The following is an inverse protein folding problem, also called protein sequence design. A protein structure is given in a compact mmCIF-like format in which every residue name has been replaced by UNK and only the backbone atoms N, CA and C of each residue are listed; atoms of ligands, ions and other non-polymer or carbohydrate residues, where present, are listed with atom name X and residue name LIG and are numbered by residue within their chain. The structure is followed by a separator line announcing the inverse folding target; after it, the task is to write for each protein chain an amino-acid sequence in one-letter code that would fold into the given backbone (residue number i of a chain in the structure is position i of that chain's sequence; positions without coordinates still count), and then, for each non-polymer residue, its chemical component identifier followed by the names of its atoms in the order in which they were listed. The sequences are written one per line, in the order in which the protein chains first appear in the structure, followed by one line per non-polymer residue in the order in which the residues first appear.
data_IF_093747534360
#
_entry.id   IF_093747534360
#
_cell.length_a   1.000
_cell.length_b   1.000
_cell.length_c   1.000
_cell.angle_alpha   90.00
_cell.angle_beta   90.00
_cell.angle_gamma   90.00
#
_symmetry.space_group_name_H-M   'P 1'
#
loop_
_entity.id
_entity.type
_entity.pdbx_description
1 polymer ?
#
# COMPACT_ATOMS: atom_id res chain seq x y z
N UNK A 1 -8.34 -4.06 -6.92
CA UNK A 1 -9.74 -4.02 -6.00
C UNK A 1 -10.39 -5.18 -6.75
N UNK A 2 -10.37 -6.72 -5.59
CA UNK A 2 -11.82 -7.41 -6.10
C UNK A 2 -13.57 -6.75 -5.94
N UNK A 3 -13.46 -6.21 -6.77
CA UNK A 3 -14.88 -5.41 -6.73
C UNK A 3 -15.77 -6.88 -6.67
N UNK A 4 -15.38 -7.68 -6.47
CA UNK A 4 -16.25 -9.27 -6.50
C UNK A 4 -16.17 -9.60 -4.67
N UNK A 5 -15.68 -9.49 -4.26
CA UNK A 5 -15.15 -10.18 -2.75
C UNK A 5 -16.08 -9.87 -1.68
N UNK A 6 -17.07 -8.76 -1.73
CA UNK A 6 -18.01 -8.72 -0.69
C UNK A 6 -19.41 -9.83 -1.23
N UNK A 7 -19.40 -10.68 -0.32
CA UNK A 7 -20.60 -11.62 -0.64
C UNK A 7 -21.80 -10.91 0.18
N UNK A 8 -22.45 -10.45 -1.04
CA UNK A 8 -23.30 -9.89 -0.30
C UNK A 8 -24.41 -11.31 -0.99
N UNK A 9 -25.28 -11.38 0.43
CA UNK A 9 -26.15 -12.68 1.23
C UNK A 9 -27.70 -12.21 0.50
N UNK A 10 -27.93 -12.40 -0.40
CA UNK A 10 -29.90 -12.04 -0.09
C UNK A 10 -30.35 -13.37 0.92
N UNK A 11 -31.04 -12.92 1.64
CA UNK A 11 -31.96 -13.39 2.22
C UNK A 11 -33.50 -13.82 2.04
N UNK A 12 -34.33 -15.08 1.90
CA UNK A 12 -35.90 -15.04 1.61
C UNK A 12 -35.72 -15.83 2.85
N UNK A 13 -36.96 -15.74 3.60
CA UNK A 13 -37.60 -16.71 4.99
C UNK A 13 -36.66 -17.65 5.50
N UNK A 14 -35.68 -16.91 5.83
CA UNK A 14 -34.66 -17.67 6.57
C UNK A 14 -33.38 -18.38 6.39
N UNK A 15 -33.63 -18.28 4.81
CA UNK A 15 -32.94 -19.18 3.59
C UNK A 15 -31.82 -18.39 3.36
N UNK A 16 -30.51 -18.39 3.54
CA UNK A 16 -29.23 -17.68 2.75
C UNK A 16 -28.99 -18.03 1.46
N UNK A 17 -29.01 -17.28 0.48
CA UNK A 17 -28.43 -17.26 -1.06
C UNK A 17 -27.16 -16.82 -1.14
N UNK A 18 -26.29 -17.36 -1.43
CA UNK A 18 -25.22 -16.82 -1.28
C UNK A 18 -25.19 -16.60 -3.14
N UNK A 19 -24.98 -15.16 -3.72
CA UNK A 19 -24.86 -14.67 -5.19
C UNK A 19 -23.55 -14.98 -5.51
N UNK A 20 -23.06 -16.14 -6.19
CA UNK A 20 -22.13 -16.22 -7.14
C UNK A 20 -22.01 -14.71 -7.88
N UNK A 21 -21.03 -13.70 -7.81
CA UNK A 21 -20.64 -12.56 -8.88
C UNK A 21 -20.36 -13.34 -9.88
N UNK A 22 -21.17 -13.58 -11.01
CA UNK A 22 -20.82 -13.93 -12.49
C UNK A 22 -19.95 -13.12 -12.87
N UNK A 23 -18.54 -13.37 -13.24
CA UNK A 23 -17.30 -12.58 -14.25
C UNK A 23 -17.56 -12.90 -15.59
N UNK A 24 -18.80 -13.18 -16.44
CA UNK A 24 -19.02 -13.16 -17.66
C UNK A 24 -20.68 -12.82 -17.91
N UNK A 25 -20.28 -11.09 -18.47
CA UNK A 25 -21.29 -10.64 -19.22
C UNK A 25 -20.46 -8.70 -19.68
N UNK A 26 -19.31 -8.51 -19.66
CA UNK A 26 -19.21 -7.26 -20.20
C UNK A 26 -17.43 -7.44 -20.95
N UNK A 27 -18.13 -8.42 -21.98
CA UNK A 27 -16.45 -8.47 -23.23
C UNK A 27 -18.03 -8.02 -24.33
N UNK A 28 -17.43 -6.79 -25.48
CA UNK A 28 -17.99 -7.04 -26.38
C UNK A 28 -18.46 -4.60 -26.37
N UNK A 29 -17.57 -4.57 -26.65
CA UNK A 29 -18.00 -3.24 -28.06
C UNK A 29 -16.63 -2.56 -27.64
N UNK A 30 -15.81 -1.99 -29.36
CA UNK A 30 -14.69 -1.18 -29.47
C UNK A 30 -14.48 -0.13 -29.88
N UNK A 31 -13.95 0.83 -29.11
CA UNK A 31 -12.62 1.45 -30.31
C UNK A 31 -13.92 2.73 -30.52
N UNK A 32 -13.46 4.39 -30.02
CA UNK A 32 -12.89 4.78 -30.76
C UNK A 32 -12.23 6.59 -30.17
N UNK A 33 -11.03 7.19 -30.44
CA UNK A 33 -10.72 8.45 -30.61
C UNK A 33 -10.23 9.14 -29.08
N UNK A 34 -9.27 9.80 -29.01
CA UNK A 34 -8.34 11.00 -28.12
C UNK A 34 -8.10 11.96 -29.19
N UNK A 35 -7.97 13.41 -28.67
CA UNK A 35 -7.31 13.81 -27.54
C UNK A 35 -7.69 15.00 -27.42
N UNK A 36 -7.37 15.79 -26.12
CA UNK A 36 -7.16 16.74 -25.44
C UNK A 36 -8.22 18.07 -25.31
N UNK A 37 -8.49 18.40 -24.57
CA UNK A 37 -7.62 20.02 -23.55
C UNK A 37 -7.92 20.17 -21.60
N UNK A 38 -7.03 20.46 -21.63
CA UNK A 38 -6.42 21.44 -20.31
C UNK A 38 -7.79 22.62 -20.44
N UNK A 39 -7.93 22.66 -18.64
CA UNK A 39 -7.96 24.23 -17.71
C UNK A 39 -8.98 24.25 -16.31
N UNK A 40 -8.40 24.66 -15.99
CA UNK A 40 -8.86 25.13 -14.39
C UNK A 40 -10.12 26.17 -14.24
N UNK A 41 -10.39 26.05 -13.32
CA UNK A 41 -11.13 27.24 -12.66
C UNK A 41 -12.72 26.68 -11.67
N UNK A 42 -12.66 27.55 -10.83
CA UNK A 42 -13.35 27.42 -9.06
C UNK A 42 -14.39 28.71 -9.74
N UNK A 43 -15.82 28.61 -8.83
CA UNK A 43 -17.04 29.51 -8.65
C UNK A 43 -17.77 29.53 -9.68
N UNK A 44 -19.11 29.04 -9.52
CA UNK A 44 -20.10 29.62 -8.82
C UNK A 44 -21.13 29.10 -9.16
N UNK A 45 -22.19 28.94 -8.11
CA UNK A 45 -23.61 28.33 -8.10
C UNK A 45 -24.51 29.34 -8.57
N UNK A 46 -25.55 28.51 -9.26
CA UNK A 46 -26.79 29.04 -8.80
C UNK A 46 -27.69 27.63 -8.95
N UNK A 47 -28.76 26.79 -8.57
CA UNK A 47 -30.24 27.15 -8.31
C UNK A 47 -30.79 25.47 -9.53
N UNK A 48 -31.41 24.85 -8.84
CA UNK A 48 -32.38 23.83 -9.21
C UNK A 48 -33.03 23.40 -11.00
N UNK A 49 -33.25 22.43 -11.04
CA UNK A 49 -34.73 21.75 -11.78
C UNK A 49 -34.49 20.16 -11.81
N UNK A 50 -35.11 19.40 -11.31
CA UNK A 50 -35.74 18.04 -11.49
C UNK A 50 -36.20 17.89 -13.07
N UNK A 51 -35.97 17.10 -13.49
CA UNK A 51 -36.61 16.26 -14.27
C UNK A 51 -38.13 15.31 -13.95
N UNK A 52 -39.20 15.93 -13.89
CA UNK A 52 -40.66 14.70 -13.75
C UNK A 52 -40.99 13.49 -15.01
N UNK A 53 -40.52 12.60 -14.46
CA UNK A 53 -41.67 11.71 -15.13
C UNK A 53 -41.56 11.68 -16.77
N UNK A 54 -41.52 10.70 -17.56
CA UNK A 54 -42.29 10.00 -18.66
C UNK A 54 -42.56 8.45 -18.21
N UNK A 55 -43.90 7.88 -17.87
CA UNK A 55 -44.27 6.61 -17.44
C UNK A 55 -44.56 5.63 -18.65
N UNK A 56 -44.07 4.64 -17.72
CA UNK A 56 -44.63 3.14 -18.40
C UNK A 56 -45.39 2.61 -17.97
N UNK A 57 -46.76 2.54 -17.93
CA UNK A 57 -47.67 2.01 -17.10
C UNK A 57 -47.80 0.28 -17.93
N UNK A 58 -48.04 -0.42 -16.97
CA UNK A 58 -48.75 -1.82 -17.58
C UNK A 58 -48.81 -2.72 -15.93
N UNK A 59 -50.09 -2.14 -15.65
CA UNK A 59 -50.72 -2.95 -14.64
C UNK A 59 -50.86 -4.46 -14.58
N UNK A 60 -50.83 -4.89 -13.40
CA UNK A 60 -52.02 -6.01 -12.70
C UNK A 60 -51.90 -5.87 -11.32
N UNK A 61 -52.74 -5.41 -10.75
CA UNK A 61 -53.45 -5.66 -9.42
C UNK A 61 -53.56 -7.49 -9.01
N UNK A 62 -52.61 -7.66 -8.69
CA UNK A 62 -52.80 -9.36 -7.88
C UNK A 62 -52.36 -8.68 -6.73
N UNK A 63 -53.41 -9.05 -5.62
CA UNK A 63 -53.31 -8.94 -4.23
C UNK A 63 -52.61 -10.49 -3.62
N UNK A 64 -51.75 -10.84 -3.46
CA UNK A 64 -50.85 -11.82 -2.94
C UNK A 64 -50.65 -11.64 -1.53
N UNK A 65 -51.41 -11.74 -0.63
CA UNK A 65 -51.04 -12.25 0.69
C UNK A 65 -49.90 -12.94 0.75
N UNK A 66 -48.38 -12.37 1.57
CA UNK A 66 -47.82 -13.18 2.29
C UNK A 66 -46.79 -13.44 1.46
N UNK A 67 -45.82 -12.65 0.87
CA UNK A 67 -44.68 -12.84 -0.36
C UNK A 67 -43.48 -12.34 0.51
N UNK A 68 -42.85 -13.35 1.37
CA UNK A 68 -41.16 -12.98 2.04
C UNK A 68 -40.66 -12.11 1.32
N UNK A 69 -40.63 -10.12 1.61
CA UNK A 69 -39.95 -9.08 1.66
C UNK A 69 -38.00 -9.98 2.00
N UNK A 70 -37.82 -10.27 0.50
CA UNK A 70 -36.73 -10.68 0.43
C UNK A 70 -35.21 -9.41 0.93
N UNK A 71 -34.84 -9.81 1.71
CA UNK A 71 -33.51 -8.54 2.08
C UNK A 71 -31.74 -8.92 1.75
N UNK A 72 -31.37 -7.83 1.30
CA UNK A 72 -29.77 -8.43 1.20
C UNK A 72 -29.22 -7.77 2.42
N UNK A 73 -28.51 -8.61 2.88
CA UNK A 73 -27.15 -8.48 3.70
C UNK A 73 -25.63 -8.39 3.60
N UNK A 74 -24.55 -7.70 3.94
CA UNK A 74 -23.52 -8.01 3.73
C UNK A 74 -23.13 -7.54 5.18
N UNK A 75 -21.62 -8.24 5.07
CA UNK A 75 -20.79 -7.87 6.52
C UNK A 75 -19.63 -7.11 5.81
N UNK A 76 -18.84 -6.14 6.82
CA UNK A 76 -18.11 -5.01 6.22
C UNK A 76 -17.85 -4.88 7.59
N UNK A 77 -15.83 -5.51 7.05
CA UNK A 77 -14.64 -5.28 8.08
C UNK A 77 -15.01 -4.00 8.46
N UNK A 78 -14.96 -3.54 9.60
CA UNK A 78 -14.26 -2.00 10.16
C UNK A 78 -13.32 -1.76 11.17
N UNK A 79 -12.39 -1.58 11.72
CA UNK A 79 -11.56 -1.47 12.61
C UNK A 79 -12.13 -0.76 14.14
N UNK A 80 -12.23 -1.57 15.37
CA UNK A 80 -12.84 -1.11 16.30
C UNK A 80 -12.61 0.64 16.37
N UNK A 81 -11.01 1.41 16.19
CA UNK A 81 -10.96 2.36 16.97
C UNK A 81 -11.37 3.33 15.19
N UNK A 82 -11.78 2.94 14.46
CA UNK A 82 -12.72 3.58 13.46
C UNK A 82 -14.66 3.67 13.61
N UNK A 83 -15.13 2.71 14.52
CA UNK A 83 -16.39 2.54 14.70
C UNK A 83 -16.91 3.89 15.36
N UNK A 84 -16.34 4.66 16.61
CA UNK A 84 -16.96 5.46 16.81
C UNK A 84 -16.67 7.05 16.13
N UNK A 85 -15.75 7.47 14.77
CA UNK A 85 -16.26 8.42 14.06
C UNK A 85 -17.39 8.05 12.77
N UNK A 86 -17.69 6.71 12.61
CA UNK A 86 -18.66 6.21 11.82
C UNK A 86 -20.06 6.19 12.09
N UNK A 87 -20.13 5.91 13.54
CA UNK A 87 -21.33 6.35 14.21
C UNK A 87 -21.37 7.58 14.36
N UNK A 88 -20.70 8.78 14.76
CA UNK A 88 -20.65 10.17 15.40
C UNK A 88 -21.18 9.80 16.45
N UNK A 89 -21.62 11.50 17.15
CA UNK A 89 -22.09 12.06 18.43
C UNK A 89 -23.52 11.56 18.15
N UNK A 90 -23.93 10.78 19.01
CA UNK A 90 -24.88 10.34 19.03
C UNK A 90 -26.39 9.41 18.38
N UNK A 91 -24.76 8.63 17.92
CA UNK A 91 -25.00 8.21 16.60
C UNK A 91 -26.04 8.82 15.06
N UNK A 92 -25.69 10.08 15.13
CA UNK A 92 -26.08 11.20 13.98
C UNK A 92 -25.51 10.23 12.50
N UNK A 93 -24.17 10.33 12.74
CA UNK A 93 -23.22 9.87 11.40
C UNK A 93 -24.20 8.77 10.52
N UNK A 94 -24.01 7.73 11.18
CA UNK A 94 -25.27 6.53 11.21
C UNK A 94 -26.19 7.05 10.62
N UNK A 95 -27.17 7.35 11.35
CA UNK A 95 -28.48 7.59 11.17
C UNK A 95 -28.80 8.25 10.03
N UNK A 96 -27.74 9.19 9.80
CA UNK A 96 -27.68 10.23 8.50
C UNK A 96 -27.51 9.13 7.08
N UNK A 97 -26.40 8.34 7.25
CA UNK A 97 -26.09 7.11 6.51
C UNK A 97 -27.49 6.34 6.29
N UNK A 98 -28.16 5.58 7.03
CA UNK A 98 -29.06 5.03 6.96
C UNK A 98 -30.16 5.52 6.48
N UNK A 99 -30.79 6.93 6.50
CA UNK A 99 -31.69 7.46 5.68
C UNK A 99 -31.45 7.51 4.52
N UNK A 100 -30.38 8.33 4.19
CA UNK A 100 -29.73 8.62 2.98
C UNK A 100 -29.53 7.16 1.73
N UNK A 101 -28.91 6.46 2.01
CA UNK A 101 -29.07 4.58 1.62
C UNK A 101 -30.78 4.00 1.88
N UNK A 102 -31.37 4.64 2.59
CA UNK A 102 -32.70 3.95 3.06
C UNK A 102 -32.04 2.23 3.32
N UNK A 103 -30.58 1.73 4.31
CA UNK A 103 -30.12 0.74 4.85
C UNK A 103 -30.55 0.70 6.16
N UNK A 104 -30.31 -0.31 6.86
CA UNK A 104 -30.00 -0.32 8.37
C UNK A 104 -28.37 -0.46 8.55
N UNK A 105 -27.43 -0.09 9.08
CA UNK A 105 -26.51 -0.42 10.28
C UNK A 105 -26.29 -1.05 11.40
N UNK A 106 -25.83 -2.31 11.45
CA UNK A 106 -25.91 -2.91 12.70
C UNK A 106 -24.28 -2.68 13.20
N UNK A 107 -24.12 -1.71 14.47
CA UNK A 107 -22.60 -1.93 14.70
C UNK A 107 -22.56 -2.94 16.10
N UNK A 108 -21.62 -4.07 15.84
CA UNK A 108 -21.23 -4.79 16.88
C UNK A 108 -20.86 -4.25 18.15
N UNK A 109 -21.13 -4.66 19.42
CA UNK A 109 -20.50 -4.50 20.46
C UNK A 109 -19.08 -3.91 20.85
N UNK A 110 -18.71 -3.26 21.62
CA UNK A 110 -17.62 -2.66 21.68
C UNK A 110 -16.25 -3.65 22.06
N UNK A 111 -17.07 -4.85 22.82
CA UNK A 111 -15.88 -5.53 22.96
C UNK A 111 -15.83 -6.44 21.86
N UNK A 112 -16.43 -6.96 20.78
CA UNK A 112 -16.51 -7.84 19.56
C UNK A 112 -15.58 -7.52 19.12
N UNK A 113 -14.87 -8.20 18.02
CA UNK A 113 -14.28 -8.28 17.08
C UNK A 113 -14.91 -8.51 16.02
N UNK A 114 -17.03 -8.20 15.89
CA UNK A 114 -17.33 -8.79 14.79
C UNK A 114 -17.29 -7.41 13.71
N UNK A 115 -17.72 -7.77 12.50
CA UNK A 115 -17.84 -6.72 11.40
C UNK A 115 -19.64 -6.32 11.53
N UNK A 116 -19.31 -4.91 10.70
CA UNK A 116 -20.39 -4.04 10.98
C UNK A 116 -21.36 -4.82 10.14
N UNK A 117 -22.82 -5.26 9.77
CA UNK A 117 -23.72 -5.42 9.28
C UNK A 117 -24.52 -4.64 8.42
N UNK A 118 -24.61 -4.41 6.96
CA UNK A 118 -25.55 -3.66 6.32
C UNK A 118 -26.36 -4.53 5.63
N UNK A 119 -27.90 -3.97 6.70
CA UNK A 119 -29.11 -5.12 5.30
C UNK A 119 -29.98 -3.28 4.83
N UNK A 120 -30.47 -4.03 3.76
CA UNK A 120 -31.08 -3.16 2.47
C UNK A 120 -31.81 -4.10 1.55
N UNK A 121 -33.18 -3.19 1.27
CA UNK A 121 -33.89 -3.74 0.45
C UNK A 121 -34.03 -4.31 -0.99
N UNK A 122 -32.66 -3.68 -1.54
CA UNK A 122 -31.86 -3.54 -2.79
C UNK A 122 -30.44 -3.62 -3.19
N UNK A 123 -29.99 -4.32 -3.82
CA UNK A 123 -28.23 -4.30 -3.76
C UNK A 123 -27.44 -2.88 -4.12
N UNK A 124 -28.22 -1.80 -4.72
CA UNK A 124 -27.63 -0.83 -4.71
C UNK A 124 -27.74 0.20 -3.76
N UNK A 125 -28.66 0.08 -2.76
CA UNK A 125 -28.50 0.40 -1.64
C UNK A 125 -27.44 0.08 -0.76
N UNK A 126 -27.29 -0.76 -0.76
CA UNK A 126 -25.81 -1.97 0.14
C UNK A 126 -24.46 -1.07 -0.71
N UNK A 127 -24.57 -1.08 -1.67
CA UNK A 127 -23.26 -0.85 -1.92
C UNK A 127 -22.58 0.80 -1.97
N UNK A 128 -24.24 1.27 -2.28
CA UNK A 128 -23.81 3.11 -1.69
C UNK A 128 -23.50 3.29 -0.25
N UNK A 129 -23.99 2.77 0.88
CA UNK A 129 -24.04 2.59 2.11
C UNK A 129 -22.32 1.51 2.57
N UNK A 130 -22.06 0.73 1.84
CA UNK A 130 -20.46 0.32 1.91
C UNK A 130 -19.52 1.25 1.15
N UNK A 131 -19.66 1.79 -0.15
CA UNK A 131 -19.00 2.87 -0.42
C UNK A 131 -18.98 4.43 0.36
N UNK A 132 -19.94 4.88 1.29
CA UNK A 132 -19.51 6.03 2.30
C UNK A 132 -18.81 5.12 3.35
N UNK A 133 -18.90 4.20 3.87
CA UNK A 133 -18.09 3.81 5.15
C UNK A 133 -16.54 3.57 4.81
N UNK A 134 -16.98 3.18 3.35
CA UNK A 134 -14.86 2.69 3.10
C UNK A 134 -14.88 4.34 2.91
N UNK A 135 -15.55 4.88 2.23
CA UNK A 135 -14.72 6.76 1.86
C UNK A 135 -14.09 7.12 3.57
N UNK A 136 -14.91 7.10 4.49
CA UNK A 136 -14.73 7.76 5.92
C UNK A 136 -13.52 6.80 6.37
N UNK A 137 -13.70 5.40 6.00
CA UNK A 137 -12.31 4.49 6.55
C UNK A 137 -10.90 5.37 5.91
N UNK A 138 -10.93 4.95 4.65
CA UNK A 138 -9.88 5.40 3.73
C UNK A 138 -9.10 6.86 4.48
N UNK A 139 -10.26 7.96 4.63
CA UNK A 139 -9.98 9.26 5.07
C UNK A 139 -9.59 9.13 6.53
N UNK A 140 -9.71 8.54 7.45
CA UNK A 140 -9.39 8.20 8.74
C UNK A 140 -7.91 7.40 8.41
N UNK A 141 -7.67 6.68 8.32
CA UNK A 141 -6.85 5.74 7.72
C UNK A 141 -5.59 6.59 7.24
N UNK A 142 -5.64 7.67 6.46
CA UNK A 142 -4.54 9.08 5.71
C UNK A 142 -4.41 9.77 7.25
N UNK A 143 -4.58 10.07 8.44
CA UNK A 143 -4.83 10.62 9.33
C UNK A 143 -3.69 9.73 10.39
N UNK A 144 -3.67 8.19 10.10
CA UNK A 144 -3.15 7.28 10.58
C UNK A 144 -1.66 7.75 11.07
N UNK A 145 -0.62 6.93 11.72
CA UNK A 145 0.50 6.63 11.17
C UNK A 145 0.54 5.22 10.75
N UNK A 146 1.60 5.08 9.97
CA UNK A 146 1.63 3.78 9.32
C UNK A 146 2.14 2.89 10.59
N UNK A 147 1.71 1.33 10.31
CA UNK A 147 1.97 0.37 11.40
C UNK A 147 3.02 -0.48 10.95
N UNK A 148 3.01 -0.43 9.12
CA UNK A 148 3.87 -1.54 9.23
C UNK A 148 4.27 -0.93 7.40
N UNK A 149 5.11 -1.69 6.38
CA UNK A 149 5.54 -1.53 5.18
C UNK A 149 5.85 -2.24 3.81
N UNK A 150 5.70 -2.29 2.80
CA UNK A 150 5.84 -3.37 2.15
C UNK A 150 7.49 -2.72 1.59
N UNK A 151 8.21 -3.63 1.60
CA UNK A 151 9.81 -3.20 0.78
C UNK A 151 10.67 -4.61 0.58
N UNK A 152 11.14 -4.30 -0.33
CA UNK A 152 12.20 -5.38 -0.82
C UNK A 152 13.56 -4.77 -0.23
N UNK A 153 14.03 -6.26 0.49
CA UNK A 153 15.28 -6.23 1.97
C UNK A 153 16.39 -6.13 0.42
N UNK A 154 17.60 -5.42 0.92
CA UNK A 154 19.08 -5.04 0.47
C UNK A 154 19.83 -5.63 1.71
N UNK A 155 19.49 -5.96 2.27
CA UNK A 155 20.33 -6.39 3.53
C UNK A 155 21.44 -7.81 2.95
N UNK A 156 21.80 -7.79 1.59
CA UNK A 156 22.55 -8.72 1.15
C UNK A 156 24.28 -8.54 1.27
N UNK A 157 25.00 -9.31 1.54
CA UNK A 157 26.06 -9.36 1.73
C UNK A 157 27.07 -8.17 1.03
N UNK A 158 26.79 -8.56 -0.32
CA UNK A 158 27.79 -7.83 -1.42
C UNK A 158 27.53 -6.13 -1.43
N UNK A 159 25.93 -5.97 -0.92
CA UNK A 159 25.68 -4.33 -0.80
C UNK A 159 26.09 -3.61 0.49
N UNK A 160 26.01 -4.82 1.48
CA UNK A 160 26.17 -4.45 2.93
C UNK A 160 27.72 -3.77 3.01
N UNK A 161 28.86 -4.65 2.27
CA UNK A 161 30.46 -4.34 2.75
C UNK A 161 30.55 -2.97 1.47
N UNK A 162 30.06 -2.94 0.74
CA UNK A 162 30.49 -1.40 -0.46
C UNK A 162 29.22 -0.29 0.59
N UNK A 163 28.37 -0.43 1.19
CA UNK A 163 27.99 0.47 1.75
C UNK A 163 28.85 0.62 3.09
N UNK A 164 28.97 0.06 3.68
CA UNK A 164 30.70 -0.07 4.40
C UNK A 164 31.76 0.69 4.37
N UNK A 165 32.28 0.53 3.06
CA UNK A 165 32.87 1.26 2.56
C UNK A 165 32.80 2.47 2.23
N UNK A 166 31.56 2.73 1.27
CA UNK A 166 30.99 3.95 1.36
C UNK A 166 31.35 4.99 2.41
N UNK A 167 30.31 4.24 4.02
CA UNK A 167 30.50 4.90 5.17
C UNK A 167 31.85 5.47 5.49
N UNK A 168 32.82 4.21 5.19
CA UNK A 168 34.19 5.05 5.74
C UNK A 168 34.73 5.93 5.12
N UNK A 169 34.58 5.99 3.06
CA UNK A 169 34.97 6.46 2.80
C UNK A 169 34.58 8.37 2.93
N UNK A 170 33.22 8.24 3.18
CA UNK A 170 32.43 9.70 3.43
C UNK A 170 33.33 9.86 4.96
N UNK A 171 33.18 9.23 5.61
CA UNK A 171 33.65 9.98 7.09
C UNK A 171 35.08 10.41 7.03
N UNK A 172 36.47 9.70 6.56
CA UNK A 172 37.42 9.93 6.36
C UNK A 172 37.85 10.95 5.29
N UNK A 173 37.33 11.48 4.59
CA UNK A 173 37.43 12.33 2.98
C UNK A 173 36.48 13.51 3.05
N UNK A 174 35.10 13.13 3.48
CA UNK A 174 34.23 14.22 3.90
C UNK A 174 34.17 15.10 5.07
N UNK A 175 33.93 16.47 5.33
CA UNK A 175 33.96 17.26 6.19
C UNK A 175 32.91 18.06 6.03
N UNK A 176 31.69 18.51 6.81
CA UNK A 176 30.90 18.81 6.52
C UNK A 176 30.30 19.13 7.70
N UNK A 177 29.06 20.33 7.75
CA UNK A 177 28.59 20.20 8.92
C UNK A 177 27.04 19.24 9.43
N UNK A 178 27.08 18.63 10.05
CA UNK A 178 26.62 17.97 11.30
C UNK A 178 26.46 16.23 9.94
N UNK A 179 28.12 16.67 9.37
CA UNK A 179 28.07 15.41 9.07
C UNK A 179 28.76 13.99 10.53
N UNK A 180 27.73 13.04 10.38
CA UNK A 180 27.95 12.10 11.28
C UNK A 180 27.80 10.58 11.26
N UNK A 181 28.66 9.60 12.15
CA UNK A 181 28.58 8.31 11.30
C UNK A 181 27.05 7.52 12.14
N UNK A 182 26.22 8.13 12.82
CA UNK A 182 24.88 8.40 13.40
C UNK A 182 23.80 8.65 12.55
N UNK A 183 23.88 9.42 11.29
CA UNK A 183 23.20 9.44 9.91
C UNK A 183 23.14 8.05 9.20
N UNK A 184 24.36 7.05 9.21
CA UNK A 184 24.12 5.89 8.54
C UNK A 184 22.96 5.10 8.87
N UNK A 185 22.42 4.35 7.67
CA UNK A 185 21.57 3.12 8.00
C UNK A 185 22.52 2.54 8.45
N UNK A 186 22.07 1.23 9.43
CA UNK A 186 22.40 0.12 9.71
C UNK A 186 22.64 -0.96 8.62
N UNK A 187 23.69 -1.87 7.71
CA UNK A 187 23.74 -2.57 6.91
C UNK A 187 22.63 -3.61 6.96
N UNK A 188 21.63 -4.26 7.87
CA UNK A 188 20.89 -4.55 8.34
C UNK A 188 19.69 -4.14 7.70
N UNK A 189 19.24 -3.55 8.50
CA UNK A 189 18.17 -2.15 8.09
C UNK A 189 18.07 -1.86 6.25
N UNK A 190 19.05 -2.34 5.28
CA UNK A 190 18.95 -1.90 3.99
C UNK A 190 17.99 -2.49 3.04
N UNK A 191 17.23 -1.53 2.78
CA UNK A 191 15.37 -1.58 1.95
C UNK A 191 15.37 -0.88 0.87
N UNK A 192 14.43 -1.45 0.05
CA UNK A 192 13.43 -0.51 -0.89
C UNK A 192 12.26 -0.19 -0.61
N UNK A 193 11.53 0.68 -0.02
CA UNK A 193 10.46 0.64 0.19
C UNK A 193 9.40 0.93 -0.64
N UNK A 194 8.34 -0.03 -0.91
CA UNK A 194 7.45 -0.08 -2.04
C UNK A 194 6.06 0.83 -1.41
N UNK A 195 5.88 1.01 -0.67
CA UNK A 195 4.76 1.95 0.61
C UNK A 195 3.92 1.47 1.84
N UNK A 196 3.45 2.24 1.88
CA UNK A 196 3.03 2.45 3.87
C UNK A 196 2.11 2.32 3.97
N UNK A 197 1.56 1.00 4.84
CA UNK A 197 0.97 0.57 5.16
C UNK A 197 0.22 0.81 6.42
N UNK A 198 -1.29 0.88 7.02
CA UNK A 198 -2.01 1.17 8.26
C UNK A 198 -2.59 0.09 8.22
N UNK A 199 -2.27 -0.98 8.95
CA UNK A 199 -2.96 -2.50 9.85
C UNK A 199 -3.09 -2.03 11.51
N UNK A 200 -4.53 -1.92 11.62
CA UNK A 200 -4.88 -1.66 12.86
C UNK A 200 -4.94 -3.16 13.73
N UNK A 201 -5.78 -4.11 12.95
CA UNK A 201 -6.09 -5.17 13.80
C UNK A 201 -5.35 -6.65 12.85
N UNK A 202 -5.61 -7.76 13.74
CA UNK A 202 -5.46 -9.67 13.45
C UNK A 202 -6.16 -9.58 11.84
N UNK A 203 -7.23 -8.90 11.36
CA UNK A 203 -8.27 -8.85 10.44
C UNK A 203 -7.42 -8.40 9.21
N UNK A 204 -7.22 -7.75 9.11
CA UNK A 204 -6.12 -6.24 8.31
C UNK A 204 -4.46 -7.09 8.17
N UNK A 205 -4.21 -7.43 9.14
CA UNK A 205 -3.03 -8.16 9.09
C UNK A 205 -2.76 -9.56 7.87
N UNK A 206 -4.29 -10.09 8.12
CA UNK A 206 -4.17 -11.46 7.69
C UNK A 206 -4.34 -11.20 6.51
N UNK A 207 -5.77 -10.01 6.07
CA UNK A 207 -5.68 -9.80 4.68
C UNK A 207 -4.77 -9.25 4.21
N UNK A 208 -3.61 -8.46 4.25
CA UNK A 208 -2.21 -7.28 3.88
C UNK A 208 -1.37 -9.05 3.34
N UNK A 209 -1.36 -10.14 4.46
CA UNK A 209 -1.16 -11.49 3.93
C UNK A 209 -1.58 -12.16 2.94
N UNK A 210 -2.76 -11.98 2.29
CA UNK A 210 -3.40 -12.55 1.35
C UNK A 210 -2.81 -11.45 -0.30
N UNK A 211 -3.10 -10.27 0.05
CA UNK A 211 -3.01 -9.33 -0.78
C UNK A 211 -1.57 -9.70 -1.15
N UNK A 212 -0.61 -9.71 -0.12
CA UNK A 212 0.97 -10.27 -0.67
C UNK A 212 1.12 -11.33 -1.60
N UNK A 213 0.57 -12.36 -1.04
CA UNK A 213 0.50 -13.94 -1.59
C UNK A 213 -0.15 -13.31 -3.36
N UNK A 214 -1.61 -12.84 -3.38
CA UNK A 214 -2.05 -12.47 -4.22
C UNK A 214 -1.15 -11.84 -5.61
N UNK A 215 0.12 -11.34 -4.94
CA UNK A 215 0.90 -10.52 -6.13
C UNK A 215 1.31 -11.44 -6.66
N UNK A 216 1.75 -13.22 -6.21
CA UNK A 216 2.62 -13.88 -6.72
C UNK A 216 2.24 -14.19 -8.68
N UNK A 217 0.66 -13.79 -8.83
CA UNK A 217 0.72 -13.51 -10.41
C UNK A 217 1.39 -12.33 -10.90
N UNK A 218 1.57 -10.90 -10.73
CA UNK A 218 2.34 -9.79 -10.97
C UNK A 218 3.39 -10.47 -10.84
N UNK A 219 4.25 -11.14 -10.23
CA UNK A 219 5.62 -11.35 -10.14
C UNK A 219 5.97 -12.57 -11.15
N UNK A 220 4.54 -13.71 -11.72
CA UNK A 220 5.09 -14.60 -12.71
C UNK A 220 5.24 -13.52 -13.68
N UNK A 221 4.14 -12.72 -14.03
CA UNK A 221 3.62 -12.22 -15.46
C UNK A 221 5.07 -11.25 -15.73
N UNK A 222 5.21 -10.67 -15.00
CA UNK A 222 6.79 -9.58 -15.06
C UNK A 222 8.07 -10.18 -15.18
N UNK A 223 8.22 -11.38 -13.83
CA UNK A 223 9.71 -11.55 -14.22
C UNK A 223 9.59 -13.12 -15.09
N UNK A 224 8.46 -13.76 -15.24
CA UNK A 224 8.92 -14.85 -16.19
C UNK A 224 9.30 -16.50 -15.92
N UNK A 225 9.59 -16.00 -14.15
CA UNK A 225 10.32 -17.14 -13.43
C UNK A 225 12.28 -16.66 -13.61
N UNK A 226 12.49 -15.72 -14.13
CA UNK A 226 13.54 -15.08 -14.02
C UNK A 226 13.91 -13.91 -12.45
N UNK A 227 14.98 -14.52 -12.07
CA UNK A 227 15.29 -13.65 -10.93
C UNK A 227 16.03 -12.27 -11.14
N UNK A 228 15.29 -11.16 -10.75
CA UNK A 228 15.38 -9.34 -10.96
C UNK A 228 16.41 -9.42 -10.13
N UNK A 229 17.24 -8.75 -11.13
CA UNK A 229 18.53 -8.55 -11.30
C UNK A 229 18.65 -6.79 -11.44
N UNK A 230 19.58 -6.22 -10.15
CA UNK A 230 19.23 -4.87 -9.99
C UNK A 230 20.38 -4.71 -9.69
N UNK A 231 20.70 -3.11 -10.26
CA UNK A 231 22.05 -2.31 -10.41
C UNK A 231 21.73 -1.30 -9.15
N UNK A 232 22.48 -1.07 -7.99
CA UNK A 232 22.72 -0.30 -7.14
C UNK A 232 24.14 0.86 -7.11
N UNK A 233 23.68 2.20 -7.66
CA UNK A 233 24.30 3.05 -8.36
C UNK A 233 24.16 4.30 -8.20
N UNK A 234 24.59 5.38 -7.84
CA UNK A 234 24.38 6.86 -7.98
C UNK A 234 24.11 7.02 -6.77
N UNK A 235 24.08 8.59 -6.15
CA UNK A 235 23.14 9.16 -5.13
C UNK A 235 22.90 10.18 -5.16
N UNK A 236 21.56 10.28 -4.46
CA UNK A 236 20.99 11.34 -4.50
C UNK A 236 20.22 11.45 -3.78
N UNK A 237 19.09 12.82 -3.51
CA UNK A 237 18.64 13.22 -1.84
C UNK A 237 17.23 13.55 -2.24
N UNK A 238 16.61 13.43 -0.84
CA UNK A 238 14.79 13.97 -1.05
C UNK A 238 14.79 15.50 -1.24
N UNK A 239 15.16 16.30 -0.71
CA UNK A 239 15.31 17.78 -0.56
C UNK A 239 16.08 18.88 -2.55
N UNK A 240 16.08 19.98 -2.65
CA UNK A 240 15.90 20.35 -3.24
C UNK A 240 17.71 21.18 -3.03
N UNK A 241 17.63 21.28 -1.66
CA UNK A 241 19.57 21.74 -1.52
C UNK A 241 20.39 20.45 -0.77
N UNK A 242 21.64 20.55 -1.90
CA UNK A 242 22.43 20.11 -1.27
C UNK A 242 23.22 19.85 0.16
N UNK A 243 23.26 21.31 0.66
CA UNK A 243 23.39 21.83 1.64
C UNK A 243 22.93 21.68 3.33
N UNK A 244 21.02 21.30 2.24
CA UNK A 244 20.65 21.10 4.06
C UNK A 244 19.36 19.56 3.98
N UNK A 245 20.26 18.36 3.36
CA UNK A 245 19.62 17.33 3.25
C UNK A 245 19.39 16.94 4.40
N UNK A 246 18.34 15.98 4.27
CA UNK A 246 17.35 14.88 5.24
C UNK A 246 17.41 13.75 5.10
N UNK A 247 17.93 13.40 3.73
CA UNK A 247 17.73 11.79 3.85
C UNK A 247 18.66 11.88 1.89
N UNK A 248 19.56 10.85 1.87
CA UNK A 248 20.28 10.69 1.43
C UNK A 248 20.38 8.94 0.91
N UNK A 249 20.48 8.99 -0.36
CA UNK A 249 19.97 7.90 -0.98
C UNK A 249 20.66 6.85 -2.02
N UNK A 250 20.71 5.93 -2.51
CA UNK A 250 21.18 5.30 -3.74
C UNK A 250 20.06 4.31 -4.33
N UNK A 251 20.86 5.08 -5.70
CA UNK A 251 19.11 4.99 -6.96
C UNK A 251 19.65 3.41 -7.07
N UNK A 252 18.35 2.84 -7.81
CA UNK A 252 18.44 1.35 -8.17
C UNK A 252 17.94 1.06 -9.58
N UNK A 253 18.44 0.53 -10.48
CA UNK A 253 18.26 0.41 -11.62
C UNK A 253 18.26 -1.12 -12.14
N UNK A 254 17.60 -1.36 -13.24
CA UNK A 254 17.33 -2.68 -13.98
C UNK A 254 17.66 -2.75 -15.40
N UNK A 255 18.28 -4.16 -15.32
CA UNK A 255 18.99 -3.88 -16.50
C UNK A 255 18.38 -5.32 -17.41
N UNK A 256 18.41 -5.44 -18.47
CA UNK A 256 18.24 -6.75 -19.75
C UNK A 256 19.72 -7.65 -19.76
N UNK A 257 19.16 -8.54 -20.28
CA UNK A 257 20.38 -9.41 -20.66
C UNK A 257 21.90 -8.50 -21.62
N UNK A 258 21.67 -7.48 -21.94
CA UNK A 258 22.17 -6.78 -23.12
C UNK A 258 22.81 -5.62 -22.01
N UNK A 259 22.67 -5.75 -21.14
CA UNK A 259 22.86 -4.14 -20.09
C UNK A 259 22.68 -3.10 -20.34
N UNK A 260 21.35 -3.46 -20.99
CA UNK A 260 20.39 -2.00 -21.26
C UNK A 260 19.69 -1.30 -20.11
N UNK A 261 19.00 -0.49 -19.68
CA UNK A 261 18.12 -0.10 -18.61
C UNK A 261 17.09 -0.67 -18.86
N UNK A 262 15.94 -1.43 -17.71
CA UNK A 262 14.45 -1.73 -17.94
C UNK A 262 13.42 -1.27 -17.48
N UNK A 263 12.65 -0.96 -17.07
CA UNK A 263 11.94 -0.68 -15.85
C UNK A 263 11.14 -1.83 -15.19
N UNK A 264 12.01 -3.31 -15.45
CA UNK A 264 10.89 -4.12 -14.97
C UNK A 264 10.62 -4.18 -12.93
N UNK A 265 11.92 -3.63 -12.56
CA UNK A 265 11.63 -3.51 -11.09
C UNK A 265 10.81 -2.15 -11.02
N UNK A 266 10.50 -1.10 -11.70
CA UNK A 266 9.48 -0.21 -11.54
C UNK A 266 8.35 -0.61 -11.71
N UNK A 267 7.98 -1.25 -13.14
CA UNK A 267 6.68 -2.37 -13.29
C UNK A 267 5.73 -2.96 -12.24
N UNK A 268 6.96 -3.74 -11.56
CA UNK A 268 6.80 -4.95 -10.20
C UNK A 268 6.33 -4.09 -9.31
N UNK A 269 7.40 -2.67 -8.87
CA UNK A 269 6.92 -2.70 -7.52
C UNK A 269 5.51 -1.24 -7.69
N UNK A 270 5.51 -0.69 -8.71
CA UNK A 270 4.13 -0.05 -9.10
C UNK A 270 2.68 -0.89 -9.06
N UNK A 271 3.04 -2.34 -9.82
CA UNK A 271 1.82 -2.91 -9.98
C UNK A 271 1.65 -3.84 -8.23
N UNK A 272 2.33 -4.37 -7.64
CA UNK A 272 2.70 -4.58 -6.38
C UNK A 272 1.93 -3.33 -5.67
N UNK A 273 2.21 -2.04 -5.71
CA UNK A 273 1.20 -0.92 -4.46
C UNK A 273 0.34 -0.69 -5.36
N UNK A 274 0.14 -0.79 -6.77
CA UNK A 274 -1.58 -0.78 -7.30
C UNK A 274 -2.39 -1.88 -6.73
N UNK A 275 -2.34 -2.74 -6.09
CA UNK A 275 -2.97 -3.84 -5.39
C UNK A 275 -2.74 -3.51 -4.29
N UNK A 276 -1.92 -3.09 -3.18
CA UNK A 276 -2.28 -2.75 -2.04
C UNK A 276 -3.00 -1.27 -2.06
N UNK A 277 -3.17 -0.56 -2.63
CA UNK A 277 -3.96 0.49 -2.79
C UNK A 277 -5.17 0.18 -2.75
N UNK A 278 -5.87 -0.77 -4.29
CA UNK A 278 -6.92 -1.25 -4.64
C UNK A 278 -7.80 -2.57 -3.20
N UNK A 279 -6.66 -2.48 -2.28
CA UNK A 279 -6.84 -3.36 -0.79
C UNK A 279 -7.37 -2.15 0.11
N UNK A 280 -6.93 -0.93 -0.07
CA UNK A 280 -7.48 0.15 0.54
C UNK A 280 -6.31 -0.09 2.38
N UNK A 281 -5.83 -0.89 2.14
CA UNK A 281 -4.73 -0.76 3.18
C UNK A 281 -3.32 -0.18 3.09
N UNK A 282 -2.86 0.56 1.63
CA UNK A 282 -1.80 1.32 1.85
C UNK A 282 -2.58 2.90 1.60
N UNK A 283 -1.45 3.77 2.47
CA UNK A 283 -1.29 5.31 2.61
C UNK A 283 -1.38 5.29 1.18
N UNK A 284 -2.07 6.75 1.01
CA UNK A 284 -1.66 7.45 -0.56
C UNK A 284 -0.54 7.93 -1.04
N UNK A 285 -0.10 7.09 -2.01
CA UNK A 285 1.03 7.58 -2.29
C UNK A 285 1.18 8.21 -4.20
N UNK A 286 2.46 8.80 -4.80
CA UNK A 286 2.36 8.93 -6.17
C UNK A 286 1.94 7.40 -6.92
N UNK A 287 1.66 7.91 -7.81
CA UNK A 287 1.06 6.97 -9.02
C UNK A 287 2.62 5.62 -9.06
N UNK A 288 3.97 6.17 -9.02
CA UNK A 288 5.09 6.08 -9.21
C UNK A 288 5.91 5.92 -8.10
N UNK A 289 5.86 4.79 -7.75
CA UNK A 289 6.65 4.46 -6.51
C UNK A 289 8.53 4.79 -6.47
N UNK A 290 8.96 5.87 -6.04
CA UNK A 290 10.31 6.52 -5.72
C UNK A 290 11.15 5.36 -5.69
N UNK A 291 11.74 4.65 -6.56
CA UNK A 291 13.06 3.64 -6.11
C UNK A 291 14.29 4.24 -5.70
N UNK A 292 14.53 4.07 -4.00
CA UNK A 292 15.00 4.08 -3.72
C UNK A 292 15.74 3.65 -2.44
N UNK A 293 17.03 3.28 -1.63
CA UNK A 293 17.77 2.66 -0.81
C UNK A 293 17.99 3.62 -0.03
N UNK A 294 17.42 3.75 0.66
CA UNK A 294 18.84 5.02 2.31
C UNK A 294 19.43 4.52 2.96
N UNK A 295 20.23 5.65 2.67
CA UNK A 295 21.64 5.44 2.84
C UNK A 295 21.88 6.32 3.98
N UNK A 296 21.58 7.42 4.35
CA UNK A 296 21.71 8.18 5.63
C UNK A 296 20.36 8.98 5.60
N UNK A 297 19.98 9.21 6.88
CA UNK A 297 19.08 10.22 7.49
C UNK A 297 19.07 10.96 8.73
N UNK A 298 18.57 12.13 8.68
CA UNK A 298 19.10 12.74 9.55
C UNK A 298 18.22 12.54 11.16
N UNK A 299 16.65 11.49 11.00
CA UNK A 299 16.09 10.92 11.50
C UNK A 299 16.77 9.68 12.53
N UNK A 300 17.80 9.38 12.29
CA UNK A 300 19.02 8.12 12.62
C UNK A 300 19.51 8.82 14.05
N UNK A 301 19.75 10.57 13.77
CA UNK A 301 20.33 10.84 15.55
C UNK A 301 19.47 10.17 16.59
N UNK A 302 18.17 10.97 16.36
CA UNK A 302 17.26 10.57 17.48
C UNK A 302 17.47 9.00 17.52
N UNK A 303 17.61 8.47 18.88
CA UNK A 303 18.17 7.58 19.68
C UNK A 303 16.57 6.59 19.62
N UNK A 304 15.68 6.92 18.81
CA UNK A 304 14.76 5.93 18.18
C UNK A 304 14.44 4.63 17.67
N UNK A 305 15.62 4.71 17.16
CA UNK A 305 16.18 3.14 16.00
C UNK A 305 17.25 2.48 16.60
N UNK A 306 17.36 2.28 18.11
CA UNK A 306 18.64 1.48 18.90
C UNK A 306 17.38 1.09 20.16
N UNK A 307 16.82 0.59 20.56
CA UNK A 307 16.66 -0.48 21.55
C UNK A 307 16.49 0.72 22.76
N UNK A 308 14.92 1.30 23.37
CA UNK A 308 14.71 1.59 24.54
C UNK A 308 13.15 1.75 24.22
N UNK A 309 12.54 0.63 25.39
CA UNK A 309 11.42 0.81 25.73
C UNK A 309 10.98 2.14 26.95
N UNK A 310 10.58 3.04 26.25
CA UNK A 310 9.74 4.41 26.76
C UNK A 310 8.45 4.60 26.81
N UNK A 311 7.96 4.30 27.46
CA UNK A 311 6.41 4.72 27.59
C UNK A 311 6.11 6.47 27.64
N UNK A 312 7.27 7.18 26.94
CA UNK A 312 7.03 8.54 27.05
C UNK A 312 7.05 8.71 25.07
N UNK A 313 6.04 9.64 24.66
CA UNK A 313 6.46 10.30 23.50
C UNK A 313 7.59 10.95 23.24
N UNK A 314 8.75 10.64 22.29
CA UNK A 314 10.03 11.25 22.23
C UNK A 314 9.31 12.79 22.20
N UNK A 315 10.26 13.84 22.39
CA UNK A 315 10.07 15.15 22.31
C UNK A 315 10.36 15.33 21.05
N UNK A 316 9.49 16.41 20.02
CA UNK A 316 9.69 16.20 18.81
C UNK A 316 10.93 17.68 18.57
N UNK A 317 12.46 17.12 18.82
CA UNK A 317 13.56 17.49 18.03
C UNK A 317 12.76 18.49 16.93
N UNK A 318 13.65 19.87 16.22
CA UNK A 318 12.99 20.23 14.83
C UNK A 318 14.70 19.52 14.38
N UNK A 319 14.58 18.59 12.53
CA UNK A 319 15.12 18.21 12.34
C UNK A 319 16.60 18.73 11.92
N UNK A 320 17.54 17.95 12.37
CA UNK A 320 19.07 18.56 12.10
C UNK A 320 19.80 18.42 10.70
N UNK A 321 19.42 19.28 9.59
CA UNK A 321 20.25 18.74 8.45
C UNK A 321 21.70 18.37 8.18
N UNK A 322 21.82 17.66 7.32
CA UNK A 322 23.47 17.79 7.20
C UNK A 322 23.60 18.27 5.86
N UNK A 323 24.89 18.72 5.52
CA UNK A 323 25.40 18.80 4.03
C UNK A 323 26.16 17.83 3.24
N UNK A 324 25.53 17.70 2.10
CA UNK A 324 25.70 16.82 1.56
C UNK A 324 26.64 17.05 0.28
N UNK A 325 27.04 18.73 0.11
CA UNK A 325 27.75 18.84 -0.97
C UNK A 325 29.19 18.28 -1.51
N UNK A 326 29.65 17.58 -0.30
CA UNK A 326 30.95 17.07 -0.44
C UNK A 326 30.62 15.93 -1.10
N UNK A 327 29.82 15.06 0.05
CA UNK A 327 29.82 13.80 -0.80
C UNK A 327 29.21 13.82 -2.28
N UNK A 328 28.58 14.49 -3.18
CA UNK A 328 27.70 14.93 -3.73
C UNK A 328 28.97 15.09 -5.17
N UNK A 329 29.95 16.14 -4.56
CA UNK A 329 30.83 16.18 -5.66
C UNK A 329 31.79 15.02 -5.94
N UNK A 330 31.66 14.24 -4.74
CA UNK A 330 33.31 13.02 -4.96
C UNK A 330 32.46 11.86 -5.30
N UNK A 331 31.23 11.41 -4.71
CA UNK A 331 30.86 9.79 -4.38
C UNK A 331 29.61 9.49 -5.29
N UNK A 332 29.30 10.79 -6.46
CA UNK A 332 27.63 11.19 -6.87
C UNK A 332 27.96 9.76 -7.64
N UNK A 333 28.03 9.04 -8.41
CA UNK A 333 28.51 8.19 -9.23
C UNK A 333 28.73 6.53 -8.38
N UNK A 334 28.99 6.47 -7.17
CA UNK A 334 29.39 5.55 -6.51
C UNK A 334 28.66 4.42 -6.85
N UNK A 335 29.45 3.07 -6.93
CA UNK A 335 29.35 2.05 -7.72
C UNK A 335 28.78 1.14 -6.20
N UNK A 336 27.47 0.67 -5.66
CA UNK A 336 27.27 0.23 -4.94
C UNK A 336 27.20 -2.07 -5.21
N UNK A 337 27.41 -2.03 -6.28
CA UNK A 337 27.27 -3.16 -7.42
C UNK A 337 25.52 -3.49 -7.88
N UNK A 338 26.08 -5.04 -8.20
CA UNK A 338 24.74 -5.48 -8.87
C UNK A 338 24.11 -6.86 -7.72
N UNK A 339 22.83 -6.95 -7.57
CA UNK A 339 22.61 -7.59 -6.60
C UNK A 339 21.24 -8.52 -6.71
N UNK A 340 20.76 -9.82 -6.38
CA UNK A 340 19.50 -10.42 -6.94
C UNK A 340 18.40 -9.99 -5.94
N UNK A 341 17.42 -9.63 -5.73
CA UNK A 341 16.77 -9.26 -4.60
C UNK A 341 15.85 -10.86 -4.43
N UNK A 342 15.75 -10.80 -3.40
CA UNK A 342 15.15 -11.84 -2.89
C UNK A 342 14.13 -12.50 -2.64
N UNK A 343 13.13 -11.62 -2.21
CA UNK A 343 11.78 -12.11 -1.94
C UNK A 343 11.31 -9.86 -1.96
N UNK A 344 9.72 -9.67 -1.89
CA UNK A 344 9.09 -8.83 -1.20
C UNK A 344 8.40 -9.45 0.13
N UNK A 345 8.72 -8.26 1.04
CA UNK A 345 8.31 -8.19 2.47
C UNK A 345 7.46 -7.58 2.96
N UNK A 346 6.54 -8.04 3.87
CA UNK A 346 5.65 -6.82 4.62
C UNK A 346 6.63 -7.07 5.71
N UNK A 347 6.83 -5.54 6.31
CA UNK A 347 7.31 -5.34 8.12
C UNK A 347 7.00 -4.49 9.18
N UNK A 348 7.51 -5.10 9.95
CA UNK A 348 7.18 -4.01 11.25
C UNK A 348 8.31 -2.99 11.61
N UNK A 349 8.44 -1.71 11.38
CA UNK A 349 9.53 -0.80 11.46
C UNK A 349 9.78 -0.42 13.32
N UNK A 350 9.02 -1.30 14.09
CA UNK A 350 9.83 -1.26 15.55
C UNK A 350 9.85 -2.18 15.80
N UNK A 351 10.07 -3.87 15.39
CA UNK A 351 10.46 -4.94 15.90
C UNK A 351 11.58 -6.06 14.82
N UNK A 352 12.56 -6.34 15.55
CA UNK A 352 13.64 -6.59 14.34
C UNK A 352 13.64 -8.22 14.59
N UNK A 353 14.46 -8.78 13.93
CA UNK A 353 14.61 -10.02 13.86
C UNK A 353 15.88 -10.45 14.24
N UNK A 354 16.30 -11.75 14.34
CA UNK A 354 17.66 -12.46 14.95
C UNK A 354 18.44 -11.65 14.09
N UNK A 355 18.26 -11.56 12.90
CA UNK A 355 19.74 -11.14 11.88
C UNK A 355 19.42 -9.82 11.99
N UNK A 356 18.93 -8.72 12.88
CA UNK A 356 18.76 -7.30 12.73
C UNK A 356 17.82 -6.56 11.66
N UNK A 357 17.68 -7.67 10.75
CA UNK A 357 16.32 -6.46 10.04
C UNK A 357 15.12 -6.74 10.29
N UNK A 358 14.30 -5.82 10.22
CA UNK A 358 12.50 -5.74 10.57
C UNK A 358 12.40 -7.21 10.43
N UNK A 359 11.04 -7.21 11.33
CA UNK A 359 10.51 -8.42 11.57
C UNK A 359 8.92 -8.56 10.54
N UNK A 360 9.19 -9.78 10.04
CA UNK A 360 8.77 -10.24 8.76
C UNK A 360 7.23 -10.29 9.10
N UNK A 361 6.14 -9.50 9.01
CA UNK A 361 4.66 -10.29 9.04
C UNK A 361 4.32 -11.13 8.06
N UNK A 362 5.19 -10.81 6.15
CA UNK A 362 4.55 -11.96 4.91
C UNK A 362 5.66 -11.51 4.21
N UNK A 363 5.93 -12.77 3.70
CA UNK A 363 7.30 -12.85 2.55
C UNK A 363 6.67 -13.71 1.43
N UNK A 364 6.92 -12.67 0.00
CA UNK A 364 6.64 -13.04 -1.14
C UNK A 364 8.17 -13.38 -1.28
N UNK A 365 8.50 -14.62 -1.93
CA UNK A 365 9.63 -15.13 -2.65
C UNK A 365 9.78 -14.84 -3.73
N UNK A 366 11.11 -14.52 -4.79
CA UNK A 366 11.03 -14.20 -5.96
C UNK A 366 11.95 -15.41 -6.34
N UNK A 367 11.45 -15.44 -7.68
CA UNK A 367 11.68 -16.53 -8.83
C UNK A 367 13.67 -16.38 -8.39
N UNK A 368 14.81 -17.51 -8.00
CA UNK A 368 16.18 -17.80 -7.81
C UNK A 368 16.44 -18.60 -9.23
N UNK A 369 17.04 -18.09 -9.73
CA UNK A 369 17.90 -18.76 -11.10
C UNK A 369 18.15 -19.64 -10.66
N UNK A 370 17.49 -21.09 -10.83
CA UNK A 370 18.11 -22.15 -10.68
C UNK A 370 19.53 -22.49 -11.74
N UNK A 371 20.79 -22.36 -10.77
CA UNK A 371 21.81 -23.26 -11.81
C UNK A 371 21.14 -25.02 -11.90
N UNK A 372 20.70 -25.30 -13.22
CA UNK A 372 20.73 -26.33 -13.38
C UNK A 372 22.06 -26.60 -13.97
N UNK A 373 23.18 -26.98 -13.91
CA UNK A 373 24.15 -27.54 -14.04
C UNK A 373 24.07 -28.60 -15.29
N UNK A 374 23.95 -28.30 -16.27
CA UNK A 374 23.73 -29.57 -17.59
C UNK A 374 24.47 -30.66 -16.61
N UNK A 375 23.67 -31.90 -16.42
CA UNK A 375 24.75 -33.07 -16.30
C UNK A 375 25.75 -32.94 -17.29
N UNK A 376 27.20 -33.25 -16.35
CA UNK A 376 28.27 -33.89 -17.33
C UNK A 376 28.26 -34.55 -17.63
N UNK A 377 27.76 -35.59 -18.89
CA UNK A 377 28.10 -36.62 -19.57
C UNK A 377 29.62 -36.95 -19.50
N UNK A 378 29.67 -37.47 -18.59
CA UNK A 378 31.35 -38.16 -18.42
C UNK A 378 31.61 -39.02 -19.81
N UNK A 379 32.55 -39.26 -20.40
CA UNK A 379 32.61 -39.70 -22.09
C UNK A 379 32.92 -41.61 -21.36
#
# INVERSE_FOLDING_TARGET
MDILNCRICFWIDGRCYRKLSSTASIARSESNVQPERKTYGYEDEPGCALPKAAALRSGSNESISGQAKGFFRISLHVPQKFLPVICGGKHATRLKMEQETSTTIRIPPADSTDDIEITGTTEGSIESACLRIRSIMSRLRQRECFTHFICLPFNIQPLANYVDEFKETVLKTCSGRGLEASLFQSRQKLHLTVGMLVLLDNKECSEAKKVLDSCGDIVKEILGGQSLFVRVSGLEFMNDDATEVDVLYAKVTTFDSNSRPNDKLQQLVDQVARRFAQSGLLLEQPHSVKLHITLMNTKFREVRFATENTAEPPVRSPRISFDASNILKRNRDFNFGRVTVPSINIVVPHTCNKEGFYESLATLPLPKHNYTMPATTAP
#
